data_IF_953696011966
#
_entry.id   IF_953696011966
#
_cell.length_a   1.000
_cell.length_b   1.000
_cell.length_c   1.000
_cell.angle_alpha   90.00
_cell.angle_beta   90.00
_cell.angle_gamma   90.00
#
_symmetry.space_group_name_H-M   'P 1'
#
loop_
_entity.id
_entity.type
_entity.pdbx_description
1 polymer ?
#
# COMPACT_ATOMS: atom_id res chain seq x y z
N UNK A 1 8.33 25.49 7.48
CA UNK A 1 7.31 26.83 7.47
C UNK A 1 8.25 28.22 7.78
N UNK A 2 8.37 29.26 6.93
CA UNK A 2 9.34 30.37 7.30
C UNK A 2 8.12 31.42 7.23
N UNK A 3 7.92 31.60 8.89
CA UNK A 3 7.28 32.90 8.67
C UNK A 3 7.78 34.12 8.06
N UNK A 4 6.85 34.40 7.32
CA UNK A 4 6.92 35.96 6.31
C UNK A 4 6.12 37.24 7.13
N UNK A 5 6.55 38.05 7.45
CA UNK A 5 6.35 39.41 8.34
C UNK A 5 6.51 40.23 7.25
N UNK A 6 4.93 40.06 5.85
CA UNK A 6 4.89 41.67 5.71
C UNK A 6 4.17 42.95 6.51
N UNK A 7 5.11 43.84 7.01
CA UNK A 7 4.43 44.88 7.43
C UNK A 7 5.27 45.59 8.18
N UNK A 8 5.39 46.60 7.55
CA UNK A 8 6.40 47.94 8.22
C UNK A 8 5.97 47.99 9.85
N UNK A 9 6.49 47.73 10.76
CA UNK A 9 6.38 48.47 12.57
C UNK A 9 5.76 49.85 12.58
N UNK A 10 4.24 50.00 12.80
CA UNK A 10 4.06 50.69 13.45
C UNK A 10 3.75 50.44 14.98
N UNK A 11 4.29 51.08 15.94
CA UNK A 11 4.21 51.10 17.13
C UNK A 11 3.07 50.61 17.40
N UNK A 12 2.61 49.50 17.84
CA UNK A 12 1.68 48.83 18.29
C UNK A 12 2.45 47.34 19.16
N UNK A 13 1.86 47.32 20.56
CA UNK A 13 2.49 46.82 21.42
C UNK A 13 1.70 45.02 21.32
N UNK A 14 3.15 44.53 20.19
CA UNK A 14 2.18 43.14 20.11
C UNK A 14 3.02 42.65 21.18
N UNK A 15 2.27 41.38 21.80
CA UNK A 15 2.14 40.63 22.71
C UNK A 15 2.55 38.73 22.02
N UNK A 16 3.57 38.17 21.97
CA UNK A 16 3.98 37.09 22.10
C UNK A 16 3.34 36.40 23.21
N UNK A 17 2.60 34.92 23.79
CA UNK A 17 2.52 34.10 25.05
C UNK A 17 2.40 33.00 24.36
N UNK A 18 3.35 31.78 25.09
CA UNK A 18 2.94 30.84 25.60
C UNK A 18 1.87 30.39 26.58
N UNK A 19 0.56 29.83 25.83
CA UNK A 19 -0.46 29.45 26.95
C UNK A 19 0.16 28.26 27.42
N UNK A 20 -0.83 27.39 28.66
CA UNK A 20 -0.47 26.22 29.26
C UNK A 20 -0.71 25.01 28.60
N UNK A 21 -1.70 24.99 27.35
CA UNK A 21 -2.23 23.95 26.60
C UNK A 21 -0.75 24.40 25.22
N UNK A 22 0.15 24.57 25.60
CA UNK A 22 1.13 24.71 24.33
C UNK A 22 0.75 25.39 23.15
N UNK A 23 -0.39 26.44 22.69
CA UNK A 23 -0.54 27.42 22.30
C UNK A 23 0.19 28.48 21.88
N UNK A 24 0.85 28.83 20.85
CA UNK A 24 1.76 30.35 20.93
C UNK A 24 0.91 31.08 19.97
N UNK A 25 0.72 32.12 20.93
CA UNK A 25 -0.53 33.30 20.62
C UNK A 25 0.46 34.61 20.22
N UNK A 26 -0.17 35.29 18.81
CA UNK A 26 0.28 36.92 19.00
C UNK A 26 -0.97 37.40 19.38
N UNK A 27 -1.10 38.43 20.37
CA UNK A 27 -1.92 39.34 20.74
C UNK A 27 -1.89 40.74 20.06
N UNK A 28 -2.70 41.82 20.12
CA UNK A 28 -2.73 42.94 19.81
C UNK A 28 -2.65 43.86 21.30
N UNK A 29 -3.19 45.41 21.11
CA UNK A 29 -2.96 45.72 22.42
C UNK A 29 -4.00 45.54 23.23
N UNK A 30 -5.26 45.10 22.55
CA UNK A 30 -6.50 44.55 23.44
C UNK A 30 -7.04 43.25 23.61
N UNK A 31 -5.38 42.36 23.45
CA UNK A 31 -5.83 40.96 23.93
C UNK A 31 -6.45 40.32 23.40
N UNK A 32 -6.66 41.01 21.81
CA UNK A 32 -7.12 40.16 20.66
C UNK A 32 -6.32 38.96 20.47
N UNK A 33 -6.39 37.97 19.81
CA UNK A 33 -5.57 37.38 19.17
C UNK A 33 -5.63 37.54 17.60
N UNK A 34 -4.30 37.66 17.00
CA UNK A 34 -3.81 37.87 15.40
C UNK A 34 -3.78 36.55 15.25
N UNK A 35 -2.57 35.81 15.63
CA UNK A 35 -2.39 34.65 15.27
C UNK A 35 -2.24 33.59 16.46
N UNK A 36 -2.05 32.43 15.97
CA UNK A 36 -2.08 31.52 16.90
C UNK A 36 -1.37 30.16 16.16
N UNK A 37 -0.31 29.81 16.83
CA UNK A 37 -0.11 27.64 16.37
C UNK A 37 -0.88 27.13 16.32
N UNK A 38 -2.17 26.89 16.77
CA UNK A 38 -3.03 25.62 16.71
C UNK A 38 -3.46 25.80 15.65
N UNK A 39 -3.71 26.91 14.68
CA UNK A 39 -4.45 26.83 13.53
C UNK A 39 -3.47 26.37 12.24
N UNK A 40 -2.06 25.98 13.11
CA UNK A 40 -1.47 25.73 11.50
C UNK A 40 -0.73 24.11 12.16
N UNK A 41 -1.56 23.20 12.00
CA UNK A 41 -1.14 22.04 12.94
C UNK A 41 0.39 21.75 12.04
N UNK A 42 0.84 20.28 12.19
CA UNK A 42 2.09 20.29 11.89
C UNK A 42 1.66 18.38 11.91
N UNK A 43 2.38 17.55 11.92
CA UNK A 43 2.59 16.17 12.87
C UNK A 43 2.13 15.92 14.11
N UNK A 44 1.86 17.26 14.71
CA UNK A 44 1.50 16.97 16.18
C UNK A 44 0.32 17.48 16.61
N UNK A 45 -0.61 17.18 16.90
CA UNK A 45 -1.85 18.05 18.14
C UNK A 45 -1.80 18.05 19.08
N UNK A 46 -1.73 19.19 20.02
CA UNK A 46 -2.03 18.78 21.58
C UNK A 46 -3.40 19.27 21.88
N UNK A 47 -3.04 18.98 23.28
CA UNK A 47 -4.90 18.96 24.37
C UNK A 47 -4.86 20.44 24.22
N UNK A 48 -6.32 20.06 24.06
CA UNK A 48 -7.19 21.53 23.67
C UNK A 48 -7.26 22.17 22.39
N UNK A 49 -6.30 21.32 21.32
CA UNK A 49 -6.59 21.85 19.83
C UNK A 49 -7.80 21.55 18.95
N UNK A 50 -7.94 21.82 18.36
CA UNK A 50 -9.44 21.93 17.66
C UNK A 50 -8.95 21.73 16.11
N UNK A 51 -9.20 20.54 15.44
CA UNK A 51 -9.43 20.87 13.60
C UNK A 51 -10.53 20.43 13.18
N UNK A 52 -10.50 21.36 12.37
CA UNK A 52 -11.51 21.66 11.20
C UNK A 52 -11.67 20.60 10.31
N UNK A 53 -12.78 19.81 9.61
CA UNK A 53 -12.90 19.17 8.30
C UNK A 53 -12.33 19.53 7.20
N UNK A 54 -11.61 19.33 6.43
CA UNK A 54 -10.21 19.40 5.47
C UNK A 54 -9.40 19.47 5.99
N UNK A 55 -8.41 20.20 7.41
CA UNK A 55 -7.43 19.77 7.98
C UNK A 55 -7.00 18.82 7.93
N UNK A 56 -5.22 18.70 7.97
CA UNK A 56 -4.42 17.52 8.39
C UNK A 56 -2.93 17.46 9.10
N UNK A 57 -2.78 16.55 9.86
CA UNK A 57 -1.67 16.37 10.44
C UNK A 57 -0.71 15.81 9.37
N UNK A 58 0.30 16.05 9.32
CA UNK A 58 1.28 15.61 8.17
C UNK A 58 2.44 15.30 8.72
N UNK A 59 3.33 14.19 8.41
CA UNK A 59 4.38 13.52 8.98
C UNK A 59 5.49 14.40 7.87
N UNK A 60 6.63 14.91 8.77
CA UNK A 60 7.91 15.55 7.78
C UNK A 60 8.59 14.46 6.74
N UNK A 61 8.77 14.43 6.01
CA UNK A 61 9.18 13.46 5.10
C UNK A 61 10.73 13.00 5.34
N UNK A 62 10.85 11.94 5.77
CA UNK A 62 12.13 11.29 5.73
C UNK A 62 12.87 11.33 4.45
N UNK A 63 13.82 10.57 3.86
CA UNK A 63 14.93 10.14 2.74
C UNK A 63 13.85 9.89 1.84
N UNK A 64 13.06 9.88 1.75
CA UNK A 64 11.75 9.34 1.02
C UNK A 64 10.86 10.67 0.46
N UNK A 65 10.82 10.69 -1.39
CA UNK A 65 9.22 11.40 -1.53
C UNK A 65 8.19 11.25 -1.08
N UNK A 66 8.11 10.50 0.21
CA UNK A 66 6.87 9.43 0.73
C UNK A 66 6.68 10.22 1.97
N UNK A 67 5.33 10.87 2.31
CA UNK A 67 5.22 11.17 3.36
C UNK A 67 3.48 10.62 4.18
N UNK A 68 2.98 10.61 5.56
CA UNK A 68 2.07 10.16 6.09
C UNK A 68 1.29 11.18 6.15
N UNK A 69 -0.28 11.56 6.29
CA UNK A 69 -1.09 12.35 6.60
C UNK A 69 -2.27 11.47 7.61
N UNK A 70 -2.55 12.14 8.89
CA UNK A 70 -4.13 12.20 8.96
C UNK A 70 -4.80 13.26 8.71
N UNK A 71 -6.07 12.71 8.07
CA UNK A 71 -6.94 13.81 7.22
C UNK A 71 -8.43 13.45 7.88
N UNK A 72 -9.10 14.78 8.15
CA UNK A 72 -10.52 14.75 8.68
C UNK A 72 -11.15 15.18 7.49
N UNK A 73 -12.40 14.06 7.22
CA UNK A 73 -13.11 14.42 6.29
C UNK A 73 -14.73 14.23 6.64
N UNK A 74 -15.60 14.46 6.32
CA UNK A 74 -16.96 14.55 6.85
C UNK A 74 -17.85 13.60 7.03
N UNK A 75 -17.25 11.92 6.62
CA UNK A 75 -17.41 10.68 7.12
C UNK A 75 -16.69 10.08 8.00
N UNK A 76 -15.39 10.30 7.80
CA UNK A 76 -14.46 9.68 8.33
C UNK A 76 -12.84 10.33 8.60
N UNK A 77 -12.27 9.70 9.74
CA UNK A 77 -11.24 9.76 9.89
C UNK A 77 -9.97 8.92 9.40
N UNK A 78 -8.74 9.28 8.45
CA UNK A 78 -7.97 8.06 7.95
C UNK A 78 -6.53 9.07 7.60
N UNK A 79 -5.96 7.88 8.07
CA UNK A 79 -4.58 7.69 7.62
C UNK A 79 -3.94 7.79 6.40
N UNK A 80 -3.66 8.49 5.30
CA UNK A 80 -2.84 8.00 4.39
C UNK A 80 -1.02 7.87 3.86
N UNK A 81 -1.14 7.16 3.10
CA UNK A 81 0.32 6.95 2.89
C UNK A 81 0.70 7.77 1.14
N UNK A 82 1.05 8.89 1.07
CA UNK A 82 1.63 9.60 0.09
C UNK A 82 2.75 9.40 -0.44
N UNK A 83 2.83 9.04 -2.06
CA UNK A 83 3.92 8.35 -2.27
C UNK A 83 4.33 8.86 -4.09
N UNK A 84 4.58 9.71 -4.21
CA UNK A 84 4.59 10.41 -5.67
C UNK A 84 3.17 10.80 -6.16
N UNK A 85 2.39 10.21 -7.04
CA UNK A 85 1.27 10.24 -7.36
C UNK A 85 0.08 9.16 -6.71
N UNK A 86 0.72 8.82 -6.04
CA UNK A 86 -0.31 7.80 -5.25
C UNK A 86 -0.66 8.21 -3.57
N UNK A 87 -2.06 7.89 -3.60
CA UNK A 87 -2.68 8.38 -2.12
C UNK A 87 -3.21 7.15 -1.77
N UNK A 88 -2.78 6.65 -0.71
CA UNK A 88 -3.20 5.34 -0.43
C UNK A 88 -3.79 5.78 1.59
N UNK A 89 -4.97 5.15 1.58
CA UNK A 89 -5.40 5.12 2.94
C UNK A 89 -5.12 3.54 3.70
N UNK A 90 -4.26 3.99 4.31
CA UNK A 90 -4.14 2.38 5.76
C UNK A 90 -4.79 1.99 7.28
N UNK A 91 -5.74 3.20 7.33
CA UNK A 91 -6.37 3.02 8.64
C UNK A 91 -7.49 3.82 7.97
N UNK A 92 -8.60 4.00 9.02
CA UNK A 92 -9.92 4.84 8.76
C UNK A 92 -10.62 4.43 10.08
N UNK A 93 -11.23 5.97 10.29
CA UNK A 93 -11.94 5.34 11.51
C UNK A 93 -13.53 5.96 10.89
N UNK A 94 -14.27 5.61 10.99
CA UNK A 94 -16.10 6.10 10.62
C UNK A 94 -16.71 5.87 12.22
N UNK A 95 -17.90 7.57 12.63
CA UNK A 95 -18.47 6.98 13.33
C UNK A 95 -19.67 5.55 12.83
N UNK A 96 -20.54 5.48 13.79
CA UNK A 96 -21.55 4.23 13.27
C UNK A 96 -22.62 4.75 13.21
N UNK A 97 -22.92 6.53 13.43
CA UNK A 97 -24.17 6.93 12.61
C UNK A 97 -23.57 7.68 11.44
N UNK A 98 -24.74 7.78 11.01
CA UNK A 98 -24.38 8.65 9.32
C UNK A 98 -24.60 10.34 10.22
N UNK A 99 -23.63 10.59 10.76
CA UNK A 99 -23.40 11.96 11.48
C UNK A 99 -22.23 12.69 10.39
N UNK A 100 -22.34 14.07 10.03
CA UNK A 100 -21.49 14.60 9.65
C UNK A 100 -19.91 15.26 10.78
N UNK A 101 -19.04 14.75 10.74
CA UNK A 101 -17.70 15.39 11.62
C UNK A 101 -17.54 16.63 10.76
N UNK A 102 -17.96 17.76 11.88
CA UNK A 102 -17.24 19.31 11.34
C UNK A 102 -16.21 19.60 12.36
N UNK A 103 -15.18 18.83 13.15
CA UNK A 103 -14.21 19.43 13.44
C UNK A 103 -13.92 18.08 14.72
N UNK A 104 -12.41 17.85 14.94
CA UNK A 104 -12.14 17.35 16.21
C UNK A 104 -11.41 18.09 17.14
N UNK A 105 -11.89 17.17 18.64
CA UNK A 105 -10.64 17.78 19.46
C UNK A 105 -10.22 17.15 19.98
N UNK A 106 -8.76 17.00 21.11
CA UNK A 106 -8.02 16.37 21.73
C UNK A 106 -8.64 16.58 23.25
N UNK A 107 -9.50 15.80 23.64
CA UNK A 107 -9.67 15.84 24.99
C UNK A 107 -8.96 14.89 26.07
N UNK A 108 -9.41 14.83 27.10
CA UNK A 108 -8.52 14.00 28.37
C UNK A 108 -8.55 12.70 28.38
N UNK A 109 -9.39 12.59 28.03
CA UNK A 109 -10.65 10.80 27.74
C UNK A 109 -10.43 10.38 26.21
N UNK A 110 -9.71 10.91 25.32
CA UNK A 110 -9.71 10.26 23.84
C UNK A 110 -9.58 11.66 22.89
N UNK A 111 -9.99 11.34 21.83
CA UNK A 111 -10.38 12.25 20.57
C UNK A 111 -11.65 12.06 20.13
N UNK A 112 -12.42 13.22 20.53
CA UNK A 112 -13.46 13.66 20.27
C UNK A 112 -14.05 13.98 18.42
N UNK A 113 -15.20 13.22 18.13
CA UNK A 113 -15.62 13.75 16.99
C UNK A 113 -16.58 14.60 17.03
N UNK A 114 -17.09 15.78 16.10
CA UNK A 114 -17.80 16.83 16.95
C UNK A 114 -18.49 17.30 15.42
N UNK A 115 -19.65 17.48 15.78
CA UNK A 115 -20.45 18.10 14.82
C UNK A 115 -20.78 19.64 14.74
N UNK A 116 -21.27 20.45 13.99
CA UNK A 116 -21.92 21.66 14.07
C UNK A 116 -21.67 22.35 15.12
N UNK A 117 -22.78 21.85 15.87
CA UNK A 117 -23.27 21.68 17.32
C UNK A 117 -22.64 22.00 17.93
N UNK A 118 -21.76 21.61 18.11
CA UNK A 118 -20.44 20.95 19.10
C UNK A 118 -20.96 19.44 19.99
N UNK A 119 -21.84 19.29 19.53
CA UNK A 119 -22.32 17.19 19.86
C UNK A 119 -21.31 16.38 19.33
N UNK A 120 -20.95 15.91 20.62
CA UNK A 120 -20.10 14.27 20.47
C UNK A 120 -21.03 13.45 19.26
N UNK A 121 -20.31 13.48 18.35
CA UNK A 121 -21.00 12.24 17.49
C UNK A 121 -20.36 11.13 17.74
N UNK A 122 -19.28 10.55 18.00
CA UNK A 122 -18.02 9.47 18.17
C UNK A 122 -16.85 9.94 19.03
N UNK A 123 -16.24 9.04 19.75
CA UNK A 123 -15.04 9.14 20.15
C UNK A 123 -13.76 8.06 19.80
N UNK A 124 -12.48 8.11 19.61
CA UNK A 124 -11.78 7.37 19.66
C UNK A 124 -11.30 7.35 21.39
N UNK A 125 -11.25 6.05 22.10
CA UNK A 125 -10.89 6.69 23.40
C UNK A 125 -9.66 6.17 23.77
N UNK A 126 -9.03 6.58 24.73
CA UNK A 126 -7.86 6.60 25.32
C UNK A 126 -8.05 5.25 26.44
N UNK A 127 -6.86 4.31 25.98
CA UNK A 127 -7.32 3.09 26.82
C UNK A 127 -6.38 3.40 28.63
N UNK A 128 -5.99 4.23 28.69
CA UNK A 128 -6.00 4.45 30.59
C UNK A 128 -6.26 5.91 31.37
N UNK A 129 -6.72 6.27 32.14
CA UNK A 129 -7.10 7.13 32.95
C UNK A 129 -6.31 8.03 32.97
N UNK A 130 -5.11 8.34 32.80
CA UNK A 130 -4.06 9.61 32.23
C UNK A 130 -4.91 10.39 31.20
N UNK A 131 -4.89 11.56 31.61
CA UNK A 131 -4.81 13.05 30.87
C UNK A 131 -3.94 13.05 29.54
N UNK A 132 -4.63 12.52 28.14
CA UNK A 132 -3.86 13.02 26.86
C UNK A 132 -3.61 14.16 27.15
N UNK A 133 -2.32 14.39 26.13
CA UNK A 133 -1.51 15.49 26.25
C UNK A 133 -1.39 15.44 24.43
N UNK A 134 -1.10 14.82 23.96
CA UNK A 134 -0.49 14.60 22.48
C UNK A 134 -1.25 13.82 21.37
N UNK A 135 -1.24 13.85 20.59
CA UNK A 135 -1.48 13.31 19.46
C UNK A 135 -0.50 13.66 18.23
N UNK A 136 -0.15 12.37 18.26
CA UNK A 136 1.23 12.07 16.70
C UNK A 136 1.43 11.45 15.83
N UNK A 137 1.79 11.68 15.07
CA UNK A 137 1.78 10.68 13.22
C UNK A 137 3.72 10.59 13.53
N UNK A 138 3.83 9.28 13.67
CA UNK A 138 5.25 8.99 13.71
C UNK A 138 6.21 8.95 12.54
N UNK A 139 6.66 9.75 11.63
CA UNK A 139 7.22 9.82 10.75
C UNK A 139 8.20 8.89 10.04
N UNK A 140 8.13 7.68 10.71
CA UNK A 140 8.42 6.66 10.10
C UNK A 140 8.03 5.90 9.31
N UNK A 141 6.75 5.32 10.45
CA UNK A 141 5.92 4.46 10.30
C UNK A 141 4.97 4.68 9.98
N UNK A 142 4.33 6.22 10.04
CA UNK A 142 2.41 6.63 9.58
C UNK A 142 2.01 6.53 11.00
N UNK A 143 2.67 5.94 12.08
CA UNK A 143 1.57 5.33 13.35
C UNK A 143 1.03 6.58 13.91
N UNK A 144 -0.18 6.85 13.90
CA UNK A 144 -0.96 7.73 14.56
C UNK A 144 -1.03 7.43 16.28
N UNK A 145 -0.63 8.25 17.11
CA UNK A 145 -0.05 7.76 18.79
C UNK A 145 -1.00 8.60 19.51
N UNK A 146 -1.59 8.11 20.62
CA UNK A 146 -2.23 9.04 21.29
C UNK A 146 -1.18 9.07 22.50
N UNK A 147 -0.70 10.15 23.73
CA UNK A 147 0.47 9.98 24.56
C UNK A 147 0.38 10.89 25.69
N UNK A 148 0.60 10.24 26.59
CA UNK A 148 0.01 10.58 28.00
C UNK A 148 1.66 11.33 28.60
N UNK A 149 1.89 12.07 29.83
CA UNK A 149 3.51 12.23 30.08
C UNK A 149 3.09 11.54 31.63
N UNK A 150 3.79 10.79 31.47
CA UNK A 150 4.16 9.41 32.61
C UNK A 150 4.92 10.41 33.79
N UNK A 151 4.29 11.06 34.78
CA UNK A 151 5.27 11.63 35.57
C UNK A 151 6.12 11.03 36.53
N UNK A 152 6.26 9.28 36.24
CA UNK A 152 7.38 7.82 37.12
C UNK A 152 8.51 8.13 36.49
N UNK A 153 8.47 7.68 34.82
CA UNK A 153 8.99 7.23 34.01
C UNK A 153 9.72 9.04 32.99
N UNK A 154 9.34 9.67 33.80
CA UNK A 154 9.44 10.88 33.14
C UNK A 154 9.65 11.15 31.36
N UNK A 155 8.04 10.35 30.92
CA UNK A 155 8.58 10.20 29.60
C UNK A 155 6.69 10.31 28.74
N UNK A 156 6.62 10.33 27.70
CA UNK A 156 5.74 10.61 26.91
C UNK A 156 5.26 8.75 26.63
N UNK A 157 4.24 8.17 27.13
CA UNK A 157 3.88 6.78 27.09
C UNK A 157 2.84 7.00 26.16
N UNK A 158 2.23 5.95 24.92
CA UNK A 158 1.28 5.29 24.11
C UNK A 158 0.37 5.07 25.39
N UNK A 159 -0.95 5.87 24.71
CA UNK A 159 -2.40 5.20 25.18
C UNK A 159 -3.37 4.41 24.40
N UNK A 160 -2.86 4.56 23.17
CA UNK A 160 -3.58 4.30 21.96
C UNK A 160 -2.58 4.28 21.01
N UNK A 161 -2.57 3.44 19.91
CA UNK A 161 -2.09 3.72 18.64
C UNK A 161 -2.11 2.32 17.56
N UNK A 162 -2.81 3.27 16.19
CA UNK A 162 -3.28 2.74 15.31
C UNK A 162 -3.18 1.48 14.96
N UNK A 163 -1.57 1.34 14.34
CA UNK A 163 -0.98 0.40 14.28
C UNK A 163 -0.42 -0.57 15.23
N UNK A 164 -0.86 -2.15 15.00
CA UNK A 164 -0.93 -3.44 15.93
C UNK A 164 0.39 -4.20 15.82
N UNK A 165 1.06 -4.19 14.64
CA UNK A 165 2.16 -4.90 14.20
C UNK A 165 2.71 -4.40 13.21
N UNK A 166 4.18 -4.99 12.54
CA UNK A 166 4.85 -4.07 11.99
C UNK A 166 4.35 -4.42 10.37
N UNK A 167 3.53 -5.73 10.03
CA UNK A 167 3.04 -5.99 8.80
C UNK A 167 1.67 -4.69 8.50
N UNK A 168 1.55 -4.01 9.68
CA UNK A 168 0.58 -3.16 9.17
C UNK A 168 0.82 -1.77 8.93
N UNK A 169 2.21 -1.32 8.99
CA UNK A 169 2.74 -0.21 8.79
C UNK A 169 2.96 -0.22 6.81
N UNK A 170 2.17 0.82 6.39
CA UNK A 170 2.63 1.09 4.75
C UNK A 170 3.75 0.35 4.52
N UNK A 171 4.71 1.08 4.92
CA UNK A 171 6.17 1.04 4.37
C UNK A 171 7.40 0.12 5.11
N UNK A 172 6.66 -0.26 5.91
CA UNK A 172 7.31 -1.78 6.27
C UNK A 172 8.70 -2.53 5.32
N UNK A 173 8.04 -2.85 4.33
CA UNK A 173 8.38 -3.77 3.42
C UNK A 173 8.36 -2.65 2.33
N UNK A 174 9.36 -3.26 1.46
CA UNK A 174 10.19 -2.04 0.07
C UNK A 174 8.58 -2.68 -1.23
N UNK A 175 8.83 -1.70 -2.08
CA UNK A 175 7.75 -2.08 -3.36
C UNK A 175 8.34 -3.83 -3.40
N UNK A 176 6.67 -4.94 -3.97
CA UNK A 176 8.06 -5.89 -4.36
C UNK A 176 7.84 -6.56 -3.51
N UNK A 177 7.85 -6.37 -2.02
CA UNK A 177 8.06 -6.86 -0.87
C UNK A 177 6.58 -7.80 -0.38
N UNK A 178 6.73 -8.76 0.66
CA UNK A 178 5.24 -8.80 1.49
C UNK A 178 5.90 -9.25 2.83
N UNK A 179 5.14 -8.78 3.52
CA UNK A 179 5.62 -8.82 5.19
C UNK A 179 4.82 -10.19 5.77
N UNK A 180 5.65 -11.24 5.62
CA UNK A 180 5.52 -12.84 6.49
C UNK A 180 4.66 -12.55 7.94
N UNK A 181 4.33 -14.13 8.22
CA UNK A 181 3.41 -13.73 9.84
C UNK A 181 5.06 -13.60 10.61
N UNK A 182 5.70 -13.72 10.52
CA UNK A 182 6.84 -13.62 11.56
C UNK A 182 7.28 -12.46 11.07
N UNK A 183 6.30 -11.16 10.65
CA UNK A 183 7.10 -9.58 11.00
C UNK A 183 9.00 -9.77 9.60
N UNK A 184 8.50 -9.90 9.40
CA UNK A 184 9.72 -10.18 8.36
C UNK A 184 9.13 -9.74 6.71
N UNK A 185 10.31 -9.15 6.08
CA UNK A 185 10.21 -8.72 4.89
C UNK A 185 10.75 -9.73 3.45
N UNK A 186 9.86 -10.26 2.37
CA UNK A 186 10.10 -11.39 1.26
C UNK A 186 10.15 -10.93 0.69
N UNK A 187 10.66 -11.16 -0.72
CA UNK A 187 10.37 -10.91 -2.05
C UNK A 187 9.37 -11.76 -2.62
N UNK A 188 8.23 -10.99 -2.86
CA UNK A 188 7.63 -11.99 -3.41
C UNK A 188 7.29 -12.23 -5.01
N UNK A 189 7.75 -13.62 -4.85
CA UNK A 189 8.27 -14.56 -5.84
C UNK A 189 7.24 -15.09 -7.49
N UNK A 190 6.88 -13.66 -7.63
CA UNK A 190 6.56 -13.56 -8.91
C UNK A 190 7.43 -13.56 -9.98
N UNK A 191 7.46 -15.09 -11.31
CA UNK A 191 8.55 -15.32 -12.29
C UNK A 191 9.08 -13.95 -12.77
N UNK A 192 10.42 -13.98 -12.96
CA UNK A 192 11.56 -13.33 -13.34
C UNK A 192 10.81 -12.58 -14.85
N UNK A 193 10.52 -11.05 -14.32
CA UNK A 193 9.85 -10.18 -15.43
C UNK A 193 8.97 -9.44 -14.53
N UNK A 194 8.44 -8.96 -13.99
CA UNK A 194 7.60 -8.25 -12.99
C UNK A 194 8.28 -6.61 -12.86
N UNK A 195 7.87 -5.95 -14.11
CA UNK A 195 8.71 -4.56 -14.31
C UNK A 195 7.68 -3.14 -13.95
N UNK A 196 6.55 -3.49 -12.76
CA UNK A 196 5.57 -2.18 -12.74
C UNK A 196 5.38 -2.00 -13.53
N UNK A 197 5.33 -1.94 -14.85
CA UNK A 197 4.44 -0.77 -15.63
C UNK A 197 3.99 -1.87 -17.27
N UNK A 198 3.09 -1.89 -17.72
CA UNK A 198 2.66 -2.67 -18.35
C UNK A 198 1.92 -1.73 -19.83
N UNK A 199 2.20 -0.37 -19.80
CA UNK A 199 1.75 0.13 -20.65
C UNK A 199 2.92 -0.15 -21.86
N UNK A 200 2.29 -0.07 -23.32
CA UNK A 200 3.44 -0.47 -24.28
C UNK A 200 3.92 -1.89 -24.60
N UNK A 201 3.28 -2.91 -23.63
CA UNK A 201 3.86 -4.06 -23.82
C UNK A 201 2.69 -4.62 -24.94
N UNK A 202 3.58 -5.24 -25.92
CA UNK A 202 2.90 -6.30 -26.93
C UNK A 202 2.45 -7.45 -26.76
N UNK A 203 3.29 -8.42 -25.45
CA UNK A 203 2.82 -9.66 -25.11
C UNK A 203 1.63 -9.41 -23.96
N UNK A 204 0.58 -10.42 -24.13
CA UNK A 204 -0.57 -10.94 -23.46
C UNK A 204 -0.25 -10.88 -22.00
N UNK A 205 -1.00 -10.13 -21.43
CA UNK A 205 -0.69 -10.21 -19.42
C UNK A 205 -1.80 -11.00 -19.05
N UNK A 206 -1.68 -11.49 -17.83
CA UNK A 206 -2.80 -12.27 -16.86
C UNK A 206 -2.37 -12.07 -15.68
N UNK A 207 -3.58 -12.32 -14.90
CA UNK A 207 -4.05 -11.85 -13.53
C UNK A 207 -3.80 -13.14 -12.57
N UNK A 208 -2.73 -12.97 -12.06
CA UNK A 208 -2.17 -14.40 -10.79
C UNK A 208 -2.63 -14.63 -9.72
N UNK A 209 -3.81 -14.82 -9.11
CA UNK A 209 -4.07 -14.81 -8.01
C UNK A 209 -3.33 -15.73 -6.71
N UNK A 210 -2.77 -14.63 -5.96
CA UNK A 210 -2.06 -15.17 -4.63
C UNK A 210 -3.03 -15.21 -3.62
N UNK A 211 -3.16 -16.35 -2.74
CA UNK A 211 -3.74 -16.94 -1.85
C UNK A 211 -3.23 -16.86 -0.81
N UNK A 212 -3.57 -16.09 0.57
CA UNK A 212 -3.63 -15.69 1.42
C UNK A 212 -2.31 -14.66 1.86
N UNK A 213 -2.96 -13.74 0.91
CA UNK A 213 -2.56 -12.23 1.05
C UNK A 213 -3.41 -11.69 1.09
N UNK A 214 -3.15 -9.98 1.48
CA UNK A 214 -4.09 -8.73 1.21
C UNK A 214 -3.07 -7.41 1.42
N UNK A 215 -3.29 -6.73 0.88
CA UNK A 215 -2.81 -4.97 0.62
C UNK A 215 -3.26 -4.03 2.48
N UNK A 216 -2.62 -3.92 3.00
CA UNK A 216 -2.99 -2.88 4.12
C UNK A 216 -3.43 -1.73 3.43
N UNK A 217 -2.84 -1.51 2.15
CA UNK A 217 -3.62 0.54 1.39
C UNK A 217 -4.94 -0.14 0.61
N UNK A 218 -5.03 0.98 1.11
CA UNK A 218 -6.62 1.08 -0.17
C UNK A 218 -6.88 2.17 -1.56
N UNK A 219 -6.66 2.10 -2.21
CA UNK A 219 -7.01 3.60 -3.30
C UNK A 219 -8.27 3.51 -3.05
N UNK A 220 -8.62 4.47 -2.42
CA UNK A 220 -10.06 4.85 -2.86
C UNK A 220 -10.22 5.85 -4.31
N UNK A 221 -9.51 6.37 -4.79
CA UNK A 221 -9.67 6.73 -6.41
C UNK A 221 -9.93 5.57 -7.17
N UNK A 222 -9.43 4.71 -6.95
CA UNK A 222 -9.20 3.59 -8.00
C UNK A 222 -10.07 2.14 -7.35
N UNK A 223 -11.48 2.52 -6.52
CA UNK A 223 -12.24 1.81 -6.07
C UNK A 223 -13.42 1.28 -6.77
N UNK A 224 -13.27 0.24 -6.89
CA UNK A 224 -14.96 -0.20 -7.82
C UNK A 224 -15.82 -0.92 -7.18
N UNK A 225 -16.66 -0.27 -6.30
CA UNK A 225 -17.63 -1.45 -6.15
C UNK A 225 -18.61 -1.89 -6.36
N UNK A 226 -19.50 -3.19 -5.89
CA UNK A 226 -20.03 -4.07 -5.93
C UNK A 226 -19.14 -5.19 -7.31
N UNK A 227 -17.92 -5.31 -6.91
CA UNK A 227 -17.08 -5.82 -8.60
C UNK A 227 -17.48 -7.20 -7.90
N UNK A 228 -17.16 -8.13 -8.63
CA UNK A 228 -16.92 -9.50 -8.86
C UNK A 228 -15.33 -9.83 -8.32
N UNK A 229 -14.93 -11.00 -8.20
CA UNK A 229 -13.58 -11.83 -8.55
C UNK A 229 -12.86 -11.37 -9.95
N UNK A 230 -13.48 -11.96 -10.71
CA UNK A 230 -13.23 -11.98 -12.18
C UNK A 230 -13.30 -10.58 -13.03
N UNK A 231 -14.19 -9.87 -12.64
CA UNK A 231 -14.43 -8.45 -13.01
C UNK A 231 -13.24 -7.43 -12.11
N UNK A 232 -12.71 -7.42 -11.21
CA UNK A 232 -11.66 -6.90 -10.43
C UNK A 232 -10.51 -7.46 -11.05
N UNK A 233 -9.85 -8.35 -11.54
CA UNK A 233 -8.95 -9.10 -12.33
C UNK A 233 -8.89 -8.77 -13.70
N UNK A 234 -10.26 -8.66 -14.30
CA UNK A 234 -10.55 -8.43 -15.47
C UNK A 234 -10.32 -6.62 -15.34
N UNK A 235 -10.61 -5.62 -15.08
CA UNK A 235 -10.19 -4.07 -14.92
C UNK A 235 -8.91 -3.96 -14.57
N UNK A 236 -7.94 -4.84 -13.81
CA UNK A 236 -6.80 -4.61 -13.70
C UNK A 236 -5.98 -4.90 -14.56
N UNK A 237 -6.52 -5.85 -15.64
CA UNK A 237 -5.88 -6.24 -16.86
C UNK A 237 -6.02 -5.31 -17.99
N UNK A 238 -6.89 -4.66 -18.00
CA UNK A 238 -7.32 -3.59 -19.14
C UNK A 238 -6.89 -2.20 -18.86
N UNK A 239 -6.39 -2.00 -17.71
CA UNK A 239 -5.48 -0.87 -16.81
C UNK A 239 -4.32 -1.32 -16.86
N UNK A 240 -3.29 -0.73 -18.17
CA UNK A 240 -2.42 -1.14 -18.23
C UNK A 240 -1.30 -0.53 -17.33
N UNK A 241 -1.88 0.69 -16.71
CA UNK A 241 -0.91 1.02 -15.56
C UNK A 241 -1.39 0.43 -13.95
N UNK A 242 -2.37 -0.65 -14.13
CA UNK A 242 -2.19 -1.35 -13.00
C UNK A 242 -1.31 -2.85 -12.86
N UNK A 243 -0.67 -2.76 -11.62
CA UNK A 243 0.24 -4.23 -11.42
C UNK A 243 -0.47 -4.78 -10.65
N UNK A 244 -1.36 -4.84 -9.94
CA UNK A 244 -2.31 -6.02 -8.80
C UNK A 244 -3.35 -5.18 -8.56
N UNK A 245 -4.39 -6.33 -7.92
CA UNK A 245 -5.48 -5.66 -7.70
C UNK A 245 -5.96 -6.73 -6.22
N UNK A 246 -6.86 -6.28 -5.14
CA UNK A 246 -7.27 -6.51 -4.01
C UNK A 246 -8.76 -6.39 -4.75
N UNK A 247 -9.05 -7.90 -4.50
CA UNK A 247 -10.88 -8.24 -3.90
C UNK A 247 -10.97 -8.55 -2.56
N UNK A 248 -12.12 -7.71 -2.14
CA UNK A 248 -12.50 -7.76 -0.69
C UNK A 248 -14.04 -8.05 -0.67
N UNK A 249 -14.58 -9.74 -0.12
CA UNK A 249 -15.94 -9.38 0.16
C UNK A 249 -16.51 -8.79 1.72
N UNK A 250 -16.50 -8.31 1.78
CA UNK A 250 -17.21 -7.92 3.39
C UNK A 250 -18.64 -8.03 3.48
N UNK A 251 -19.32 -7.49 4.65
CA UNK A 251 -20.22 -7.66 5.06
C UNK A 251 -21.26 -6.64 4.49
N UNK A 252 -20.98 -5.79 3.74
CA UNK A 252 -22.08 -4.69 3.40
C UNK A 252 -21.87 -4.84 1.69
N UNK A 253 -20.22 -4.24 1.30
CA UNK A 253 -19.98 -4.22 -0.30
C UNK A 253 -18.93 -5.26 -0.52
N UNK A 254 -19.12 -5.73 -2.09
CA UNK A 254 -18.05 -6.27 -2.53
C UNK A 254 -17.12 -4.88 -3.21
N UNK A 255 -16.36 -4.83 -2.88
CA UNK A 255 -14.99 -4.31 -3.05
C UNK A 255 -13.58 -4.41 -4.06
N UNK A 256 -13.17 -3.71 -5.38
CA UNK A 256 -12.06 -4.07 -5.54
C UNK A 256 -11.25 -2.91 -5.70
N UNK A 257 -9.81 -3.04 -5.43
CA UNK A 257 -9.32 -1.88 -5.69
C UNK A 257 -7.68 -2.41 -6.26
N UNK A 258 -7.57 -1.66 -7.10
CA UNK A 258 -6.32 -1.36 -8.35
C UNK A 258 -5.04 -0.36 -7.68
N UNK A 259 -3.97 -1.37 -7.87
CA UNK A 259 -2.73 -0.68 -7.50
C UNK A 259 -1.76 -0.74 -8.26
N UNK A 260 -1.28 0.70 -8.93
CA UNK A 260 0.21 0.67 -9.52
C UNK A 260 1.21 0.66 -9.09
N UNK A 261 1.38 0.02 -8.03
CA UNK A 261 2.72 -0.44 -7.21
C UNK A 261 2.17 -1.50 -6.12
N UNK A 262 2.77 -2.45 -5.99
CA UNK A 262 3.04 -3.36 -5.25
C UNK A 262 3.33 -3.08 -4.02
N UNK A 263 2.43 -2.79 -3.05
CA UNK A 263 3.12 -2.34 -1.84
C UNK A 263 2.36 -2.49 -0.43
N UNK A 264 2.74 -2.64 0.63
CA UNK A 264 2.08 -2.87 2.07
C UNK A 264 1.09 -4.43 1.94
N UNK A 265 1.66 -5.27 1.08
CA UNK A 265 1.36 -6.78 1.26
C UNK A 265 1.73 -7.46 2.01
N UNK A 266 0.75 -8.43 3.00
CA UNK A 266 1.04 -8.91 3.83
C UNK A 266 0.36 -10.73 3.82
N UNK A 267 1.42 -11.12 4.62
CA UNK A 267 0.35 -13.00 4.88
C UNK A 267 -0.81 -12.63 5.42
N UNK A 268 -2.10 -13.12 5.45
CA UNK A 268 -2.92 -13.59 6.25
C UNK A 268 -3.70 -14.99 6.16
N UNK A 269 -4.21 -15.37 7.05
CA UNK A 269 -4.95 -16.46 6.88
C UNK A 269 -6.16 -16.61 6.03
N UNK A 270 -5.72 -17.66 5.31
CA UNK A 270 -6.39 -18.02 3.85
C UNK A 270 -7.98 -17.57 4.53
N UNK A 271 -8.97 -16.92 3.06
CA UNK A 271 -9.85 -16.19 3.53
C UNK A 271 -10.52 -16.66 1.72
N UNK A 272 -11.86 -17.18 1.32
CA UNK A 272 -12.32 -16.57 0.10
C UNK A 272 -12.81 -15.20 -0.25
N UNK A 273 -13.23 -14.85 1.10
CA UNK A 273 -13.88 -12.88 0.66
C UNK A 273 -12.29 -12.02 0.59
N UNK A 274 -11.08 -12.79 0.45
CA UNK A 274 -10.56 -12.24 0.26
C UNK A 274 -9.41 -12.67 -1.01
N UNK A 275 -9.21 -11.93 -2.36
CA UNK A 275 -8.43 -12.33 -2.94
C UNK A 275 -7.00 -10.96 -3.97
N UNK A 276 -5.83 -11.54 -3.64
CA UNK A 276 -4.94 -10.24 -4.55
C UNK A 276 -4.24 -11.21 -5.57
N UNK A 277 -4.28 -10.27 -6.22
CA UNK A 277 -4.15 -10.29 -7.49
C UNK A 277 -2.84 -9.59 -8.07
N UNK A 278 -1.91 -10.74 -9.08
CA UNK A 278 -0.94 -9.72 -9.17
C UNK A 278 -0.73 -10.20 -11.00
N UNK A 279 -0.73 -8.53 -11.73
CA UNK A 279 -0.53 -8.58 -13.24
C UNK A 279 0.94 -9.70 -13.57
N UNK A 280 0.78 -10.68 -14.58
CA UNK A 280 2.38 -11.34 -15.02
C UNK A 280 2.07 -10.85 -16.29
N UNK A 281 3.15 -11.13 -17.13
CA UNK A 281 3.43 -11.61 -18.44
C UNK A 281 2.67 -12.71 -18.88
N UNK A 282 2.35 -12.68 -19.48
CA UNK A 282 1.92 -14.50 -20.06
C UNK A 282 2.92 -15.33 -20.47
N UNK A 283 3.58 -16.06 -20.25
CA UNK A 283 4.60 -16.87 -20.72
C UNK A 283 4.09 -17.53 -21.88
N UNK A 284 4.81 -17.11 -22.86
CA UNK A 284 4.71 -17.83 -23.88
C UNK A 284 4.89 -18.36 -24.13
N UNK A 285 4.43 -19.59 -23.68
CA UNK A 285 4.56 -21.42 -24.34
C UNK A 285 5.55 -21.00 -25.29
N UNK A 286 6.87 -21.12 -25.11
CA UNK A 286 8.02 -21.66 -26.14
C UNK A 286 7.39 -22.59 -26.72
N UNK A 287 6.35 -22.88 -27.49
CA UNK A 287 5.82 -23.84 -28.70
C UNK A 287 7.31 -24.44 -29.55
N UNK A 288 8.30 -24.65 -29.03
CA UNK A 288 9.26 -25.34 -29.55
C UNK A 288 9.87 -26.58 -29.12
N UNK A 289 8.75 -27.27 -28.54
CA UNK A 289 8.88 -28.53 -28.19
C UNK A 289 8.43 -29.24 -29.84
N UNK A 290 9.11 -29.88 -30.50
CA UNK A 290 8.70 -30.62 -31.61
C UNK A 290 7.68 -31.75 -31.35
N UNK A 291 6.13 -31.17 -31.99
CA UNK A 291 5.24 -31.76 -32.14
C UNK A 291 5.71 -33.55 -31.93
N UNK A 292 4.98 -34.27 -31.47
CA UNK A 292 5.17 -35.96 -31.02
C UNK A 292 5.19 -36.55 -32.72
N UNK A 293 4.81 -36.58 -33.53
CA UNK A 293 4.70 -36.70 -34.64
C UNK A 293 6.45 -36.35 -35.67
N UNK A 294 6.77 -35.23 -35.46
CA UNK A 294 8.11 -34.76 -35.77
C UNK A 294 9.20 -35.75 -35.35
N UNK A 295 9.02 -35.31 -34.24
CA UNK A 295 10.37 -36.59 -33.36
C UNK A 295 10.13 -37.76 -34.15
N UNK A 296 8.73 -38.36 -33.94
CA UNK A 296 8.79 -39.69 -34.93
C UNK A 296 9.17 -40.07 -36.18
N UNK A 297 9.18 -38.74 -37.36
CA UNK A 297 10.06 -38.41 -38.25
C UNK A 297 10.91 -39.07 -38.38
N UNK A 298 11.85 -37.65 -37.71
CA UNK A 298 13.14 -37.79 -37.16
C UNK A 298 13.97 -38.87 -37.05
N UNK A 299 13.35 -39.47 -35.93
CA UNK A 299 13.40 -41.17 -35.37
C UNK A 299 13.60 -41.90 -36.81
N UNK A 300 12.65 -41.90 -37.23
CA UNK A 300 12.03 -43.38 -38.13
C UNK A 300 13.01 -42.64 -39.47
N UNK A 301 13.26 -41.38 -39.61
CA UNK A 301 14.65 -41.31 -40.75
C UNK A 301 15.50 -41.44 -40.65
N UNK A 302 15.94 -40.77 -39.37
CA UNK A 302 17.27 -41.65 -39.05
C UNK A 302 17.66 -43.23 -39.64
N UNK A 303 16.69 -44.33 -38.47
CA UNK A 303 16.64 -45.48 -38.81
C UNK A 303 16.60 -45.76 -40.25
N UNK A 304 15.72 -45.32 -41.65
CA UNK A 304 15.90 -45.62 -42.59
C UNK A 304 17.55 -45.35 -42.99
N UNK A 305 17.86 -44.25 -43.10
CA UNK A 305 19.75 -43.93 -43.22
C UNK A 305 20.28 -45.18 -42.73
N UNK A 306 20.36 -45.49 -41.62
CA UNK A 306 21.25 -46.20 -40.73
C UNK A 306 20.79 -47.60 -41.72
N UNK A 307 19.17 -48.30 -41.89
CA UNK A 307 19.45 -49.31 -42.52
C UNK A 307 19.92 -49.44 -44.07
N UNK A 308 19.75 -48.28 -44.84
CA UNK A 308 20.04 -48.05 -46.33
C UNK A 308 21.35 -48.07 -46.16
N UNK A 309 22.44 -47.51 -45.03
CA UNK A 309 23.96 -47.58 -44.55
C UNK A 309 24.27 -48.92 -44.96
N UNK A 310 24.02 -49.83 -43.94
CA UNK A 310 24.45 -51.05 -43.40
C UNK A 310 23.80 -52.05 -44.18
N UNK A 311 22.70 -52.30 -45.07
CA UNK A 311 22.97 -52.81 -46.16
C UNK A 311 23.87 -52.26 -47.36
N UNK A 312 23.80 -51.24 -47.44
CA UNK A 312 25.12 -50.66 -48.80
C UNK A 312 26.25 -51.58 -48.80
N UNK A 313 26.76 -50.99 -47.09
CA UNK A 313 28.26 -52.16 -46.49
C UNK A 313 27.87 -53.34 -47.13
N UNK A 314 27.13 -53.76 -46.40
CA UNK A 314 26.60 -55.48 -46.77
C UNK A 314 26.83 -55.62 -48.10
N UNK A 315 26.20 -55.17 -49.05
CA UNK A 315 26.25 -55.34 -50.66
C UNK A 315 27.59 -55.61 -50.91
N UNK A 316 28.33 -54.25 -50.63
CA UNK A 316 29.66 -54.03 -51.17
C UNK A 316 30.57 -54.98 -50.75
N UNK A 317 30.99 -55.67 -49.60
CA UNK A 317 31.53 -56.06 -49.01
C UNK A 317 30.80 -57.61 -49.50
N UNK A 318 29.63 -58.02 -49.40
CA UNK A 318 29.51 -59.37 -50.58
C UNK A 318 29.94 -59.07 -51.87
N UNK A 319 29.82 -58.30 -53.06
CA UNK A 319 30.34 -57.79 -53.91
C UNK A 319 31.86 -58.35 -54.14
N UNK A 320 32.35 -57.94 -53.34
CA UNK A 320 33.88 -57.88 -53.42
C UNK A 320 34.19 -59.00 -53.00
N UNK A 321 33.87 -59.77 -52.24
CA UNK A 321 33.51 -61.43 -52.04
C UNK A 321 33.49 -62.23 -53.16
N UNK A 322 32.90 -62.09 -53.91
CA UNK A 322 32.52 -62.48 -55.23
C UNK A 322 33.17 -62.00 -56.05
N UNK A 323 33.85 -61.00 -56.46
CA UNK A 323 34.98 -60.63 -57.23
C UNK A 323 36.46 -61.04 -57.00
N UNK A 324 36.53 -61.25 -55.90
CA UNK A 324 38.18 -62.20 -55.37
C UNK A 324 38.30 -63.69 -55.72
N UNK A 325 36.69 -64.04 -55.54
CA UNK A 325 36.75 -65.11 -55.47
C UNK A 325 36.52 -66.14 -57.11
N UNK A 326 36.03 -65.14 -58.27
CA UNK A 326 36.35 -64.74 -59.55
C UNK A 326 37.54 -64.91 -60.21
N UNK A 327 38.52 -64.39 -59.48
CA UNK A 327 39.72 -63.94 -59.95
C UNK A 327 40.81 -65.21 -59.73
N UNK A 328 40.38 -66.26 -59.04
CA UNK A 328 41.21 -67.45 -58.66
C UNK A 328 40.94 -68.58 -59.61
#
# INVERSE_FOLDING_TARGET
MMMRWDGEPRHMDKRLQLSNTGNLVLLDEFNRIKWQSFHFPTNVMLWGQTLDVGTKLTSFPTNSSSFYSFEIHLEKLALYLNSGKYKYSYWEFKPKESQNISFIRLASDGLQLLNDDSHKIAQIPSKRLQLLRVIAIDNTTGQLGFYYFDRTTKKFEASFQTLRSKCNEPNFCKVSEICTFHEKCSVLEINKGFLGNFCGISSGVDMKEIRGMMSVLRDDDKKIINATKETCAASCTEDCTCVGALFTNGNRNRECYLYGEIRGVKEVNFSEEISFFVKVLKSGKTGNGLKKWQLILIVVGDGIVLFVCLGGIGFYMLWRKKKEANNN
#
